data_IF_897567165083
#
_entry.id   IF_897567165083
#
_cell.length_a   1.000
_cell.length_b   1.000
_cell.length_c   1.000
_cell.angle_alpha   90.00
_cell.angle_beta   90.00
_cell.angle_gamma   90.00
#
_symmetry.space_group_name_H-M   'P 1'
#
loop_
_entity.id
_entity.type
_entity.pdbx_description
1 polymer ?
#
# COMPACT_ATOMS: atom_id res chain seq x y z
N UNK A 1 -1.89 0.67 6.29
CA UNK A 1 -1.66 -0.85 6.39
C UNK A 1 -0.01 -1.01 5.29
N UNK A 2 0.92 -1.83 5.89
CA UNK A 2 2.70 -1.84 5.41
C UNK A 2 2.23 -3.69 5.06
N UNK A 3 3.12 -3.42 4.10
CA UNK A 3 3.31 -5.22 3.05
C UNK A 3 4.13 -6.12 4.34
N UNK A 4 4.21 -7.29 3.95
CA UNK A 4 4.86 -8.01 5.07
C UNK A 4 6.42 -8.36 4.42
N UNK A 5 6.93 -7.13 3.90
CA UNK A 5 8.82 -7.21 3.70
C UNK A 5 9.45 -7.41 4.96
N UNK A 6 10.87 -8.28 4.58
CA UNK A 6 11.75 -8.31 6.00
C UNK A 6 11.68 -6.72 6.53
N UNK A 7 12.36 -6.25 5.88
CA UNK A 7 12.84 -4.91 6.50
C UNK A 7 11.20 -4.25 7.53
N UNK A 8 10.28 -4.30 7.00
CA UNK A 8 8.93 -3.98 8.10
C UNK A 8 8.49 -4.51 8.72
N UNK A 9 9.38 -6.12 9.03
CA UNK A 9 8.87 -7.18 10.28
C UNK A 9 9.96 -7.10 10.97
N UNK A 10 11.31 -6.43 10.82
CA UNK A 10 12.44 -5.93 11.69
C UNK A 10 11.79 -5.82 12.82
N UNK A 11 12.52 -6.22 14.26
CA UNK A 11 11.77 -5.79 15.36
C UNK A 11 12.47 -4.69 16.09
N UNK A 12 13.39 -4.11 15.66
CA UNK A 12 14.18 -2.34 15.35
C UNK A 12 12.58 -1.87 14.55
N UNK A 13 12.00 -2.22 13.63
CA UNK A 13 10.96 -1.51 12.65
C UNK A 13 9.92 -1.54 13.32
N UNK A 14 9.31 -2.95 13.77
CA UNK A 14 8.05 -2.81 14.98
C UNK A 14 8.25 -1.99 16.16
N UNK A 15 9.41 -2.21 16.95
CA UNK A 15 9.63 -1.03 17.85
C UNK A 15 9.68 -0.02 17.96
N UNK A 16 9.91 0.91 16.73
CA UNK A 16 9.81 1.72 16.40
C UNK A 16 8.62 2.97 15.98
N UNK A 17 7.72 1.05 15.10
CA UNK A 17 6.25 1.92 15.25
C UNK A 17 5.34 1.84 16.46
N UNK A 18 5.72 0.93 17.34
CA UNK A 18 5.11 0.60 18.41
C UNK A 18 5.37 1.60 19.36
N UNK A 19 6.35 2.42 19.21
CA UNK A 19 6.29 3.10 19.99
C UNK A 19 5.85 4.87 19.89
N UNK A 20 5.61 4.95 18.42
CA UNK A 20 5.37 6.35 17.63
C UNK A 20 4.03 6.57 16.91
N UNK A 21 3.44 5.03 16.93
CA UNK A 21 1.80 5.00 16.34
C UNK A 21 1.02 4.18 16.96
N UNK A 22 0.10 5.09 17.80
CA UNK A 22 -0.98 4.61 18.12
C UNK A 22 -1.41 2.86 17.90
N UNK A 23 -2.33 1.92 18.37
CA UNK A 23 -2.67 0.52 18.05
C UNK A 23 -1.95 0.24 16.97
N UNK A 24 -0.85 -0.08 16.76
CA UNK A 24 0.13 -0.56 16.31
C UNK A 24 -0.22 -1.85 16.15
N UNK A 25 -0.75 -3.08 15.20
CA UNK A 25 -0.65 -3.94 15.25
C UNK A 25 0.80 -5.20 15.08
N UNK A 26 0.93 -5.44 15.80
CA UNK A 26 2.34 -6.36 15.58
C UNK A 26 1.89 -7.65 14.49
N UNK A 27 3.17 -7.57 13.85
CA UNK A 27 3.45 -8.74 13.20
C UNK A 27 4.34 -10.32 13.87
N UNK A 28 3.76 -10.99 13.64
CA UNK A 28 3.81 -12.45 14.21
C UNK A 28 5.32 -12.95 13.18
N UNK A 29 6.83 -12.85 13.77
CA UNK A 29 7.71 -12.56 13.21
C UNK A 29 8.15 -14.56 13.19
N UNK A 30 7.54 -15.38 14.17
CA UNK A 30 7.78 -16.65 13.58
C UNK A 30 7.54 -17.78 12.76
N UNK A 31 8.93 -18.32 12.09
CA UNK A 31 9.32 -18.78 10.92
C UNK A 31 7.62 -19.84 10.51
N UNK A 32 6.58 -20.33 11.19
CA UNK A 32 5.85 -20.62 10.36
C UNK A 32 4.54 -20.08 9.81
N UNK A 33 4.31 -18.69 10.29
CA UNK A 33 3.73 -17.90 9.35
C UNK A 33 4.40 -16.95 7.77
N UNK A 34 3.56 -18.16 6.95
CA UNK A 34 3.41 -17.41 5.44
C UNK A 34 2.69 -15.84 5.50
N UNK A 35 3.32 -15.28 5.51
CA UNK A 35 2.33 -13.69 5.81
C UNK A 35 2.43 -13.81 4.54
N UNK A 36 1.69 -14.02 3.39
CA UNK A 36 1.32 -14.27 2.46
C UNK A 36 1.10 -12.20 1.79
N UNK A 37 1.23 -11.92 0.63
CA UNK A 37 1.65 -10.83 0.24
C UNK A 37 0.12 -10.89 -0.42
N UNK A 38 -0.75 -9.52 -0.32
CA UNK A 38 -1.67 -9.57 -0.80
C UNK A 38 -1.68 -7.95 -0.92
N UNK A 39 -1.24 -7.44 -2.17
CA UNK A 39 -1.60 -6.64 -2.87
C UNK A 39 -2.99 -6.03 -3.22
N UNK A 40 -3.51 -6.96 -3.43
CA UNK A 40 -5.01 -6.81 -3.35
C UNK A 40 -5.75 -5.95 -2.31
N UNK A 41 -5.31 -5.72 -1.25
CA UNK A 41 -5.64 -5.44 -0.17
C UNK A 41 -4.56 -4.21 0.55
N UNK A 42 -4.11 -4.04 -0.07
CA UNK A 42 -2.89 -2.10 -0.15
C UNK A 42 -3.46 -1.30 -1.15
N UNK A 43 -3.74 -0.33 -0.17
CA UNK A 43 -5.05 0.86 -0.83
C UNK A 43 -3.29 1.47 -1.58
N UNK A 44 -2.39 1.29 -1.51
CA UNK A 44 -1.18 1.96 -2.29
C UNK A 44 -1.49 1.34 -3.55
N UNK A 45 -0.92 -0.20 -3.28
CA UNK A 45 -0.90 -1.24 -4.21
C UNK A 45 -1.98 -1.14 -5.38
N UNK A 46 -3.06 -0.92 -4.97
CA UNK A 46 -4.48 -1.67 -5.49
C UNK A 46 -5.15 0.16 -6.20
N UNK A 47 -4.73 0.79 -5.93
CA UNK A 47 -4.81 2.24 -6.25
C UNK A 47 -3.50 3.34 -6.63
N UNK A 48 -3.17 4.06 -5.65
CA UNK A 48 -2.53 5.02 -5.25
C UNK A 48 -1.54 5.10 -6.22
N UNK A 49 -0.65 3.93 -6.45
CA UNK A 49 0.25 3.88 -7.21
C UNK A 49 0.23 3.64 -8.45
N UNK A 50 -1.36 3.38 -9.44
CA UNK A 50 -1.46 3.57 -10.26
C UNK A 50 -1.99 4.34 -10.78
N UNK A 51 -2.25 5.52 -10.03
CA UNK A 51 -2.23 6.70 -10.09
C UNK A 51 -1.07 8.04 -10.49
N UNK A 52 0.00 7.36 -9.77
CA UNK A 52 0.60 8.63 -9.54
C UNK A 52 1.77 8.23 -10.50
N UNK A 53 1.93 6.65 -11.45
CA UNK A 53 2.44 6.29 -12.62
C UNK A 53 1.88 6.91 -13.90
N UNK A 54 0.49 6.95 -13.86
CA UNK A 54 -0.43 7.04 -14.92
C UNK A 54 -0.16 8.51 -15.23
N UNK A 55 0.19 9.31 -14.42
CA UNK A 55 0.24 11.00 -14.46
C UNK A 55 1.81 11.28 -14.08
N UNK A 56 2.12 10.99 -13.22
CA UNK A 56 3.92 11.14 -13.14
C UNK A 56 5.23 10.58 -14.42
N UNK A 57 4.36 9.29 -14.98
CA UNK A 57 5.42 8.36 -15.57
C UNK A 57 4.65 8.50 -17.29
N UNK A 58 4.05 9.44 -17.84
CA UNK A 58 3.19 9.50 -18.64
C UNK A 58 4.44 9.98 -19.73
N UNK A 59 5.47 10.41 -18.90
CA UNK A 59 6.58 10.76 -20.23
C UNK A 59 7.79 9.89 -19.78
N UNK A 60 9.01 9.66 -20.52
CA UNK A 60 10.42 9.97 -19.54
C UNK A 60 11.28 10.80 -18.86
N UNK A 61 11.67 10.61 -18.01
CA UNK A 61 11.96 11.66 -17.41
C UNK A 61 13.99 11.33 -17.16
N UNK A 62 14.53 12.90 -17.61
CA UNK A 62 15.82 12.51 -17.48
C UNK A 62 16.93 12.52 -16.68
N UNK A 63 16.33 13.02 -15.51
CA UNK A 63 17.15 12.68 -13.99
C UNK A 63 15.99 12.38 -12.99
N UNK A 64 16.50 11.64 -12.05
CA UNK A 64 16.04 11.51 -10.43
C UNK A 64 15.25 12.37 -9.89
N UNK A 65 15.70 13.17 -9.75
CA UNK A 65 15.19 15.10 -9.76
C UNK A 65 13.95 15.46 -10.46
N UNK A 66 14.00 15.38 -11.64
CA UNK A 66 12.72 15.37 -12.65
C UNK A 66 12.02 14.56 -12.27
N UNK A 67 12.10 13.06 -11.97
CA UNK A 67 11.22 12.30 -11.47
C UNK A 67 10.73 12.72 -10.03
N UNK A 68 11.35 12.85 -9.22
CA UNK A 68 11.28 13.11 -7.90
C UNK A 68 9.99 14.31 -8.24
N UNK A 69 10.05 15.53 -8.76
CA UNK A 69 9.37 16.91 -9.07
C UNK A 69 8.13 16.54 -9.45
N UNK A 70 8.09 15.18 -10.52
CA UNK A 70 6.85 14.72 -11.14
C UNK A 70 5.98 14.22 -10.52
N UNK A 71 6.69 13.60 -9.32
CA UNK A 71 5.89 12.52 -8.50
C UNK A 71 5.35 13.36 -7.51
N UNK A 72 6.04 14.36 -7.17
CA UNK A 72 5.74 15.41 -5.69
C UNK A 72 4.48 15.87 -6.39
N UNK A 73 4.46 16.51 -8.21
CA UNK A 73 2.90 17.32 -8.48
C UNK A 73 2.45 16.17 -8.81
N UNK A 74 2.26 15.01 -8.96
CA UNK A 74 1.48 13.75 -8.73
C UNK A 74 0.86 13.73 -7.69
N UNK A 75 1.30 13.62 -6.42
CA UNK A 75 1.01 13.43 -5.92
C UNK A 75 -0.33 14.40 -4.90
N UNK A 76 0.25 15.97 -5.12
CA UNK A 76 -0.52 17.04 -4.86
C UNK A 76 -1.51 17.09 -5.12
N UNK A 77 -1.77 16.82 -6.59
CA UNK A 77 -3.01 16.80 -7.61
C UNK A 77 -3.85 15.63 -7.16
N UNK A 78 -3.82 14.56 -6.42
CA UNK A 78 -4.35 13.45 -5.81
C UNK A 78 -5.36 14.46 -5.05
N UNK A 79 -6.59 14.28 -5.25
CA UNK A 79 -7.68 15.11 -4.02
C UNK A 79 -8.05 14.24 -2.85
N UNK A 80 -7.88 14.66 -1.86
CA UNK A 80 -8.59 14.34 -0.86
C UNK A 80 -9.83 13.08 -0.88
N UNK A 81 -10.80 13.08 -1.56
CA UNK A 81 -11.66 12.53 -1.95
C UNK A 81 -11.59 10.82 -2.94
N UNK A 82 -10.22 11.18 -3.69
CA UNK A 82 -10.09 9.97 -4.53
C UNK A 82 -9.15 9.14 -3.45
N UNK A 83 -8.27 9.83 -2.08
CA UNK A 83 -7.80 9.10 -1.14
C UNK A 83 -8.87 8.32 -0.58
N UNK A 84 -9.91 8.85 0.10
CA UNK A 84 -11.17 8.53 0.74
C UNK A 84 -12.18 7.08 -0.15
N UNK A 85 -12.35 7.42 -1.60
CA UNK A 85 -12.56 6.54 -1.62
C UNK A 85 -11.59 5.32 -2.28
N UNK A 86 -10.49 5.34 -2.33
CA UNK A 86 -9.35 4.18 -1.80
C UNK A 86 -9.91 3.14 -0.79
N UNK A 87 -9.83 3.92 0.27
CA UNK A 87 -9.65 3.79 1.54
C UNK A 87 -11.09 3.14 1.77
N UNK A 88 -12.12 3.46 1.64
CA UNK A 88 -13.36 3.12 1.12
C UNK A 88 -13.70 1.76 0.67
N UNK A 89 -13.30 2.08 -0.64
CA UNK A 89 -12.96 0.50 -1.13
C UNK A 89 -12.82 -0.64 -0.32
N UNK A 90 -11.45 -0.59 0.87
CA UNK A 90 -10.82 -1.91 1.42
C UNK A 90 -12.01 -3.04 1.73
N UNK A 91 -13.14 -2.40 2.66
CA UNK A 91 -13.73 -3.18 3.51
C UNK A 91 -14.66 -4.51 2.14
N UNK A 92 -14.95 -3.56 1.36
CA UNK A 92 -15.48 -4.60 0.14
C UNK A 92 -14.54 -5.44 -0.31
N UNK A 93 -13.27 -5.03 -0.71
CA UNK A 93 -12.04 -5.85 -0.98
C UNK A 93 -11.70 -7.18 -0.43
N UNK A 94 -11.47 -6.67 0.97
CA UNK A 94 -11.52 -7.56 2.05
C UNK A 94 -12.28 -8.58 2.01
N UNK A 95 -13.70 -8.53 1.61
CA UNK A 95 -14.70 -9.31 1.96
C UNK A 95 -14.71 -10.35 0.68
N UNK A 96 -14.20 -9.60 -0.44
CA UNK A 96 -14.26 -10.49 -1.38
C UNK A 96 -12.73 -11.76 -1.56
N UNK A 97 -11.63 -11.21 -0.57
CA UNK A 97 -10.34 -12.17 -0.34
C UNK A 97 -10.78 -13.12 0.63
N UNK A 98 -11.98 -12.72 1.36
CA UNK A 98 -12.74 -13.82 2.65
C UNK A 98 -13.46 -14.59 1.49
N UNK A 99 -14.23 -14.24 0.37
CA UNK A 99 -15.06 -15.25 -0.52
C UNK A 99 -14.12 -16.00 -1.62
N UNK A 100 -12.85 -15.47 -1.85
CA UNK A 100 -12.19 -16.11 -2.32
C UNK A 100 -11.10 -17.09 -1.54
N UNK A 101 -11.65 -17.63 -0.13
CA UNK A 101 -10.45 -17.95 0.68
C UNK A 101 -9.43 -18.03 0.82
N UNK A 102 -9.07 -16.38 0.58
CA UNK A 102 -7.76 -16.13 0.64
C UNK A 102 -7.03 -15.64 -0.97
N UNK A 103 -7.69 -16.40 -1.88
CA UNK A 103 -7.00 -16.06 -3.17
C UNK A 103 -7.18 -14.72 -4.20
N UNK A 104 -6.87 -14.78 -4.97
CA UNK A 104 -7.31 -13.66 -5.68
C UNK A 104 -8.40 -13.58 -6.42
N UNK A 105 -8.40 -12.30 -6.28
CA UNK A 105 -10.60 -11.84 -7.00
C UNK A 105 -9.94 -10.44 -7.84
N UNK A 106 -11.20 -10.59 -8.46
CA UNK A 106 -11.08 -8.81 -9.25
C UNK A 106 -12.01 -7.79 -8.40
N UNK A 107 -11.98 -6.72 -8.88
CA UNK A 107 -12.33 -5.61 -9.03
C UNK A 107 -13.10 -5.33 -9.58
N UNK A 108 -14.66 -5.86 -9.44
CA UNK A 108 -15.74 -4.89 -10.22
C UNK A 108 -16.00 -3.34 -9.98
#
# INVERSE_FOLDING_TARGET
MQDGAPSHKAEETQNLIRDNVPEFIEVDISPQRDNGESPDLNVMDYSIWSILEAEACSKPHQSIDALKKSLTKAWNNISQNVIDRAVDDFPKRLKKCIEADGGHFKNN
#
